data_IF_702227890636
#
_entry.id   IF_702227890636
#
_cell.length_a   1.000
_cell.length_b   1.000
_cell.length_c   1.000
_cell.angle_alpha   90.00
_cell.angle_beta   90.00
_cell.angle_gamma   90.00
#
_symmetry.space_group_name_H-M   'P 1'
#
loop_
_entity.id
_entity.type
_entity.pdbx_description
1 polymer ?
#
# COMPACT_ATOMS: atom_id res chain seq x y z
N UNK A 1 26.71 18.53 21.61
CA UNK A 1 25.06 19.18 21.30
C UNK A 1 24.26 18.33 22.44
N UNK A 2 23.68 18.82 23.45
CA UNK A 2 22.64 17.85 23.80
C UNK A 2 20.91 18.34 24.03
N UNK A 3 20.20 17.64 23.32
CA UNK A 3 18.92 17.72 22.85
C UNK A 3 17.91 17.25 23.84
N UNK A 4 17.08 18.11 24.36
CA UNK A 4 15.95 17.13 25.34
C UNK A 4 14.93 18.25 25.26
N UNK A 5 13.65 17.27 24.38
CA UNK A 5 12.68 17.95 24.24
C UNK A 5 11.25 16.85 25.38
N UNK A 6 10.09 17.40 25.12
CA UNK A 6 9.12 16.60 26.14
C UNK A 6 8.63 15.17 25.38
N UNK A 7 8.73 14.29 26.38
CA UNK A 7 8.28 13.10 26.39
C UNK A 7 6.96 12.32 25.66
N UNK A 8 6.78 13.32 24.98
CA UNK A 8 5.21 13.15 24.35
C UNK A 8 5.34 13.18 22.78
N UNK A 9 4.78 13.47 21.58
CA UNK A 9 4.49 13.45 20.26
C UNK A 9 5.37 14.65 19.71
N UNK A 10 4.65 15.95 20.36
CA UNK A 10 5.42 16.84 19.64
C UNK A 10 6.46 17.51 20.15
N UNK A 11 7.16 16.67 21.11
CA UNK A 11 8.59 16.75 21.40
C UNK A 11 9.72 15.90 20.59
N UNK A 12 8.97 14.08 20.18
CA UNK A 12 9.63 13.38 19.30
C UNK A 12 9.58 14.22 17.73
N UNK A 13 8.53 14.17 17.46
CA UNK A 13 8.53 15.03 16.24
C UNK A 13 9.64 16.37 16.40
N UNK A 14 9.85 17.08 16.86
CA UNK A 14 10.48 18.27 17.06
C UNK A 14 12.11 17.75 16.96
N UNK A 15 12.36 16.75 17.49
CA UNK A 15 13.63 16.24 18.08
C UNK A 15 13.96 15.91 16.93
N UNK A 16 13.38 15.30 15.58
CA UNK A 16 13.34 14.97 14.17
C UNK A 16 13.45 16.21 13.44
N UNK A 17 12.70 16.92 13.33
CA UNK A 17 13.16 17.98 12.50
C UNK A 17 14.28 18.87 13.26
N UNK A 18 14.84 19.04 14.51
CA UNK A 18 16.06 20.21 14.82
C UNK A 18 17.29 19.31 14.45
N UNK A 19 17.45 18.13 14.91
CA UNK A 19 18.29 17.22 14.69
C UNK A 19 19.36 16.84 13.21
N UNK A 20 18.56 17.37 12.69
CA UNK A 20 19.10 17.08 11.14
C UNK A 20 20.16 18.62 10.66
N UNK A 21 19.24 19.78 11.12
CA UNK A 21 19.82 20.96 11.31
C UNK A 21 21.13 21.05 11.95
N UNK A 22 21.60 20.55 13.06
CA UNK A 22 22.59 20.58 13.66
C UNK A 22 24.04 19.54 13.29
N UNK A 23 24.83 19.99 13.79
CA UNK A 23 26.27 19.37 13.43
C UNK A 23 26.03 18.01 13.28
N UNK A 24 25.88 17.13 12.06
CA UNK A 24 26.54 15.62 12.26
C UNK A 24 27.68 15.12 12.88
N UNK A 25 27.27 14.22 14.08
CA UNK A 25 28.12 13.38 14.75
C UNK A 25 28.71 13.42 16.26
N UNK A 26 27.77 15.58 16.06
CA UNK A 26 27.84 15.80 17.45
C UNK A 26 27.00 16.12 18.47
N UNK A 27 25.60 15.04 18.46
CA UNK A 27 24.48 15.52 18.98
C UNK A 27 23.44 14.21 19.46
N UNK A 28 23.47 14.30 20.86
CA UNK A 28 23.50 13.40 21.81
C UNK A 28 21.27 14.00 22.20
N UNK A 29 20.52 12.69 22.24
CA UNK A 29 19.46 12.98 23.29
C UNK A 29 19.37 12.62 23.91
N UNK A 30 18.40 12.85 25.07
CA UNK A 30 17.96 12.75 26.05
C UNK A 30 16.48 12.19 25.64
N UNK A 31 15.94 10.94 26.35
CA UNK A 31 14.66 10.70 26.06
C UNK A 31 14.54 10.69 27.66
N UNK A 32 13.78 11.95 28.26
CA UNK A 32 13.44 12.11 29.68
C UNK A 32 11.99 10.71 30.06
N UNK A 33 12.25 10.34 31.43
CA UNK A 33 11.68 9.39 31.90
C UNK A 33 9.98 10.16 32.29
N UNK A 34 10.14 11.10 31.98
CA UNK A 34 8.51 11.77 32.31
C UNK A 34 8.43 12.91 31.45
N UNK A 35 7.22 13.04 31.81
CA UNK A 35 6.91 14.21 30.56
C UNK A 35 7.77 15.04 29.82
N UNK A 36 8.36 15.85 31.40
CA UNK A 36 8.80 16.88 30.81
C UNK A 36 10.18 17.06 31.63
N UNK A 37 10.76 18.36 31.48
CA UNK A 37 12.00 18.09 32.38
C UNK A 37 11.32 19.00 34.15
N UNK A 38 10.30 19.69 33.92
CA UNK A 38 9.88 20.58 35.25
C UNK A 38 8.91 19.13 36.07
N UNK A 39 8.59 18.03 35.75
CA UNK A 39 8.28 16.83 36.04
C UNK A 39 9.24 16.33 37.14
N UNK A 40 10.26 16.70 36.51
CA UNK A 40 11.78 16.23 37.59
C UNK A 40 11.94 16.82 39.01
N UNK A 41 11.31 18.15 38.58
CA UNK A 41 11.87 18.84 39.61
C UNK A 41 10.55 19.39 40.78
N UNK A 42 9.49 18.86 40.20
CA UNK A 42 8.13 18.95 40.85
C UNK A 42 8.08 17.66 41.83
N UNK A 43 8.71 16.48 41.45
CA UNK A 43 8.67 15.14 41.96
C UNK A 43 9.92 15.08 42.35
N UNK A 44 11.35 16.22 42.69
CA UNK A 44 11.67 16.00 43.55
C UNK A 44 13.15 14.92 42.96
N UNK A 45 13.13 14.94 42.13
CA UNK A 45 13.94 13.53 40.99
C UNK A 45 15.22 14.46 40.34
N UNK A 46 15.66 15.40 40.99
CA UNK A 46 16.73 15.99 40.01
C UNK A 46 17.88 15.51 39.52
N UNK A 47 17.88 14.28 40.56
CA UNK A 47 19.14 13.26 40.21
C UNK A 47 18.97 12.42 39.31
N UNK A 48 17.89 12.06 38.88
CA UNK A 48 17.48 10.92 38.00
C UNK A 48 17.74 11.86 36.40
N UNK A 49 17.06 13.40 36.57
CA UNK A 49 17.68 13.93 35.41
C UNK A 49 19.11 14.66 34.87
N UNK A 50 19.92 14.32 35.88
CA UNK A 50 21.36 14.02 35.96
C UNK A 50 21.40 13.20 35.42
N UNK A 51 21.05 11.98 35.89
CA UNK A 51 21.71 10.47 35.40
C UNK A 51 21.03 10.51 33.65
N UNK A 52 19.79 10.57 33.35
CA UNK A 52 19.07 10.53 32.01
C UNK A 52 20.25 11.47 31.03
N UNK A 53 20.86 12.56 31.12
CA UNK A 53 21.63 13.80 31.20
C UNK A 53 23.24 12.99 31.09
N UNK A 54 23.35 12.30 31.14
CA UNK A 54 24.65 11.77 30.98
C UNK A 54 24.26 10.39 30.46
N UNK A 55 23.37 9.52 30.64
CA UNK A 55 22.41 8.39 29.84
C UNK A 55 22.37 9.13 28.35
N UNK A 56 22.58 10.14 27.67
CA UNK A 56 21.36 10.73 26.01
C UNK A 56 22.52 9.89 25.53
N UNK A 57 21.58 9.40 24.17
CA UNK A 57 22.16 8.62 23.36
C UNK A 57 22.72 9.80 22.22
N UNK A 58 23.59 8.92 21.19
CA UNK A 58 24.01 9.59 20.57
C UNK A 58 23.04 9.58 19.42
N UNK A 59 22.35 10.38 18.79
CA UNK A 59 21.09 10.33 17.55
C UNK A 59 21.84 9.74 16.21
N UNK A 60 21.64 9.06 15.94
CA UNK A 60 21.94 7.90 14.79
C UNK A 60 21.78 8.51 13.60
N UNK A 61 22.56 8.89 11.95
CA UNK A 61 22.15 9.94 11.09
C UNK A 61 21.01 9.03 10.48
N UNK A 62 19.91 9.72 9.49
CA UNK A 62 18.88 9.16 8.96
C UNK A 62 19.37 7.87 8.05
N UNK A 63 18.54 6.73 8.17
CA UNK A 63 18.86 5.83 7.14
C UNK A 63 19.91 4.62 7.63
N UNK A 64 20.31 5.21 8.92
CA UNK A 64 21.60 4.16 9.62
C UNK A 64 20.68 3.76 11.10
N UNK A 65 20.26 2.39 11.03
CA UNK A 65 19.79 2.38 12.12
C UNK A 65 20.63 1.57 13.46
N UNK A 66 21.08 1.39 14.17
CA UNK A 66 21.45 0.92 15.31
C UNK A 66 21.19 -0.30 15.45
N UNK A 67 21.66 -1.25 15.70
CA UNK A 67 21.56 -2.75 16.68
C UNK A 67 20.64 -2.80 17.91
N UNK A 68 21.13 -2.02 18.57
CA UNK A 68 19.69 -1.64 20.06
C UNK A 68 18.66 -1.23 19.31
N UNK A 69 18.47 -0.46 18.16
CA UNK A 69 16.73 -0.41 17.98
C UNK A 69 16.58 -1.50 17.01
N UNK A 70 16.78 -2.47 16.81
CA UNK A 70 16.26 -3.60 16.12
C UNK A 70 15.34 -4.01 16.65
N UNK A 71 15.10 -4.33 17.74
CA UNK A 71 13.94 -5.30 18.15
C UNK A 71 12.76 -4.85 18.34
N UNK A 72 12.53 -2.93 18.88
CA UNK A 72 11.79 -2.26 18.45
C UNK A 72 11.08 -2.33 17.21
N UNK A 73 11.96 -2.54 16.03
CA UNK A 73 11.77 -2.70 14.24
C UNK A 73 10.90 -3.70 14.36
N UNK A 74 11.69 -4.63 14.85
CA UNK A 74 11.08 -6.22 14.83
C UNK A 74 9.75 -6.27 15.15
N UNK A 75 9.18 -5.52 16.06
CA UNK A 75 8.11 -5.46 16.72
C UNK A 75 7.34 -5.06 16.53
N UNK A 76 7.54 -3.90 15.39
CA UNK A 76 6.80 -2.67 14.35
C UNK A 76 6.32 -3.52 13.53
N UNK A 77 7.62 -4.36 12.62
CA UNK A 77 7.22 -4.98 11.61
C UNK A 77 6.35 -6.26 11.47
N UNK A 78 6.38 -7.36 13.03
CA UNK A 78 5.17 -7.71 13.41
C UNK A 78 3.82 -7.28 14.03
N UNK A 79 3.90 -6.45 13.83
CA UNK A 79 2.03 -5.50 14.04
C UNK A 79 1.52 -4.85 12.30
N UNK A 80 2.71 -5.25 11.25
CA UNK A 80 2.24 -4.99 10.48
C UNK A 80 1.30 -5.62 9.70
N UNK A 81 -0.35 -5.09 9.88
CA UNK A 81 -1.26 -5.93 8.97
C UNK A 81 -1.24 -6.41 7.42
N UNK A 82 -1.78 -7.73 7.61
CA UNK A 82 -1.64 -8.85 6.15
C UNK A 82 -2.88 -8.77 5.58
N UNK A 83 -2.08 -9.07 4.11
CA UNK A 83 -3.89 -8.46 3.51
C UNK A 83 -3.62 -10.27 3.42
N UNK A 84 -5.08 -10.99 3.56
CA UNK A 84 -5.59 -12.23 3.23
C UNK A 84 -5.62 -12.90 1.56
N UNK A 85 -4.86 -13.94 1.68
CA UNK A 85 -5.11 -14.42 0.51
C UNK A 85 -6.38 -15.23 0.32
N UNK A 86 -6.65 -15.38 -1.15
CA UNK A 86 -7.83 -16.68 -1.54
C UNK A 86 -7.88 -17.99 -0.88
N UNK A 87 -9.19 -18.73 -0.36
CA UNK A 87 -8.53 -19.86 0.37
C UNK A 87 -8.26 -21.36 -0.53
N UNK A 88 -7.92 -20.90 -1.53
CA UNK A 88 -7.52 -22.11 -3.03
C UNK A 88 -6.17 -21.54 -3.09
N UNK A 89 -5.60 -20.52 -2.39
CA UNK A 89 -3.67 -19.84 -1.78
C UNK A 89 -3.61 -20.47 -0.42
N UNK A 90 -4.10 -21.05 0.12
CA UNK A 90 -4.22 -21.53 1.49
C UNK A 90 -2.50 -21.60 1.87
N UNK A 91 -1.83 -22.84 1.54
CA UNK A 91 -0.49 -22.96 1.29
C UNK A 91 0.39 -21.79 1.44
N UNK A 92 0.27 -20.99 0.27
CA UNK A 92 1.12 -19.71 0.27
C UNK A 92 0.62 -18.68 1.20
N UNK A 93 -0.65 -18.64 1.88
CA UNK A 93 -1.16 -17.83 3.02
C UNK A 93 -0.47 -18.45 4.26
N UNK A 94 -0.26 -19.75 4.37
CA UNK A 94 0.59 -19.79 5.57
C UNK A 94 1.95 -19.90 5.21
N UNK A 95 2.66 -19.97 4.26
CA UNK A 95 4.07 -19.80 4.17
C UNK A 95 4.11 -18.28 4.31
N UNK A 96 3.54 -17.40 4.00
CA UNK A 96 3.37 -16.03 4.50
C UNK A 96 2.80 -15.20 5.93
N UNK A 97 2.68 -16.55 6.99
CA UNK A 97 2.13 -16.17 8.27
C UNK A 97 0.98 -15.51 8.35
N UNK A 98 0.19 -15.73 7.27
CA UNK A 98 -1.21 -15.35 7.14
C UNK A 98 -1.26 -14.29 6.07
N UNK A 99 -0.64 -14.06 5.46
CA UNK A 99 -1.27 -13.50 4.16
C UNK A 99 0.35 -12.34 4.06
N UNK A 100 -0.09 -11.40 2.69
CA UNK A 100 0.71 -10.59 2.41
C UNK A 100 1.22 -8.99 3.20
N UNK A 101 1.84 -8.93 3.92
CA UNK A 101 2.07 -8.02 4.62
C UNK A 101 1.63 -6.38 3.74
N UNK A 102 1.21 -5.34 4.58
CA UNK A 102 1.51 -4.45 3.85
C UNK A 102 2.82 -3.71 3.42
N UNK A 103 3.15 -2.49 2.70
CA UNK A 103 4.21 -2.03 2.43
C UNK A 103 5.18 -2.68 1.35
N UNK A 104 5.36 -3.80 0.73
CA UNK A 104 5.55 -4.68 -0.41
C UNK A 104 5.23 -4.34 -1.60
N UNK A 105 5.80 -5.04 -2.76
CA UNK A 105 5.70 -5.35 -3.87
C UNK A 105 5.62 -6.82 -4.13
N UNK A 106 4.61 -7.26 -4.52
CA UNK A 106 4.25 -8.46 -5.16
C UNK A 106 3.82 -8.68 -6.38
N UNK A 107 4.79 -9.38 -6.76
CA UNK A 107 4.89 -9.52 -8.37
C UNK A 107 4.69 -11.01 -8.81
N UNK A 108 3.63 -11.38 -9.70
CA UNK A 108 2.57 -12.16 -10.37
C UNK A 108 3.64 -11.94 -12.04
N UNK A 109 4.41 -13.61 -12.19
CA UNK A 109 4.90 -13.13 -13.09
C UNK A 109 5.10 -14.58 -14.31
N UNK A 110 4.76 -14.49 -15.15
CA UNK A 110 4.62 -15.78 -15.70
C UNK A 110 4.59 -15.47 -17.51
N UNK A 111 4.43 -16.44 -18.59
CA UNK A 111 3.97 -16.49 -19.72
C UNK A 111 2.69 -16.19 -19.97
N UNK A 112 2.53 -15.24 -21.13
CA UNK A 112 1.14 -14.75 -21.52
C UNK A 112 0.56 -15.90 -21.94
N UNK A 113 -0.72 -16.10 -21.20
CA UNK A 113 -2.02 -16.85 -21.39
C UNK A 113 -1.85 -17.92 -20.53
N UNK A 114 -1.56 -17.78 -19.21
CA UNK A 114 -1.30 -18.80 -18.53
C UNK A 114 -1.91 -18.72 -17.22
N UNK A 115 -2.75 -17.55 -17.20
CA UNK A 115 -4.25 -17.12 -16.72
C UNK A 115 -3.82 -16.16 -14.96
N UNK A 116 -2.53 -15.16 -15.57
CA UNK A 116 -2.28 -14.18 -14.37
C UNK A 116 -2.72 -13.75 -14.10
N UNK A 117 -4.16 -12.92 -15.25
CA UNK A 117 -5.46 -12.09 -14.83
C UNK A 117 -6.52 -12.61 -14.07
N UNK A 118 -6.10 -13.95 -14.64
CA UNK A 118 -7.46 -14.91 -14.08
C UNK A 118 -6.81 -15.06 -12.43
N UNK A 119 -5.80 -14.82 -11.66
CA UNK A 119 -5.44 -15.18 -10.55
C UNK A 119 -5.65 -13.73 -9.93
N UNK A 120 -5.24 -13.19 -10.77
CA UNK A 120 -5.42 -11.55 -9.66
C UNK A 120 -6.50 -11.08 -9.88
N UNK A 121 -7.60 -11.32 -10.58
CA UNK A 121 -9.01 -10.87 -10.35
C UNK A 121 -9.54 -11.67 -9.49
N UNK A 122 -8.94 -13.41 -9.01
CA UNK A 122 -9.97 -13.79 -8.16
C UNK A 122 -9.50 -13.10 -6.61
N UNK A 123 -8.15 -12.94 -6.78
CA UNK A 123 -7.32 -12.38 -5.25
C UNK A 123 -7.82 -10.85 -5.12
N UNK A 124 -8.38 -9.95 -6.33
CA UNK A 124 -9.08 -8.50 -6.38
C UNK A 124 -10.43 -8.42 -5.91
N UNK A 125 -11.31 -9.85 -6.87
CA UNK A 125 -12.35 -10.26 -5.50
C UNK A 125 -12.07 -10.36 -4.45
N UNK A 126 -11.69 -10.94 -3.87
CA UNK A 126 -11.62 -11.35 -2.66
C UNK A 126 -10.97 -10.41 -1.90
N UNK A 127 -10.02 -9.55 -1.95
CA UNK A 127 -9.93 -8.55 -1.10
C UNK A 127 -11.00 -7.18 -0.77
N UNK A 128 -11.89 -7.25 -2.12
CA UNK A 128 -12.98 -6.39 -2.32
C UNK A 128 -13.84 -6.77 -0.94
N UNK A 129 -13.76 -8.29 -0.14
CA UNK A 129 -15.03 -8.50 0.36
C UNK A 129 -14.52 -8.90 1.53
N UNK A 130 -12.89 -9.32 1.55
CA UNK A 130 -12.39 -10.06 3.21
C UNK A 130 -11.15 -9.21 3.24
N UNK A 131 -10.80 -7.98 2.82
CA UNK A 131 -9.67 -7.51 3.87
C UNK A 131 -10.04 -5.69 4.28
N UNK A 132 -9.80 -5.40 5.03
CA UNK A 132 -10.13 -3.95 5.54
C UNK A 132 -9.99 -2.70 4.68
N UNK A 133 -8.84 -2.39 3.95
CA UNK A 133 -8.13 -1.94 3.36
C UNK A 133 -8.88 -1.70 2.21
N UNK A 134 -9.11 -0.40 1.25
CA UNK A 134 -9.42 -0.04 0.62
C UNK A 134 -8.88 -0.19 -0.76
N UNK A 135 -9.28 -0.65 -1.98
CA UNK A 135 -8.41 -1.55 -3.22
C UNK A 135 -8.43 -0.47 -4.46
N UNK A 136 -7.43 -0.17 -5.11
CA UNK A 136 -7.57 0.66 -6.40
C UNK A 136 -6.60 -0.72 -7.50
N UNK A 137 -7.22 -0.47 -8.67
CA UNK A 137 -6.52 -0.87 -10.22
C UNK A 137 -6.45 -0.27 -10.76
N UNK A 138 -5.50 -0.43 -11.47
CA UNK A 138 -4.66 0.49 -12.36
C UNK A 138 -4.73 -1.16 -13.82
N UNK A 139 -5.76 -0.63 -14.47
CA UNK A 139 -5.85 -1.75 -15.78
C UNK A 139 -5.73 -0.75 -17.34
N UNK A 140 -4.60 -1.09 -18.30
CA UNK A 140 -4.58 -0.26 -19.34
C UNK A 140 -4.98 -1.03 -20.41
N UNK A 141 -5.76 -2.06 -20.27
CA UNK A 141 -5.64 -3.31 -21.68
C UNK A 141 -7.86 -3.03 -21.29
N UNK A 142 -8.46 -2.55 -20.62
CA UNK A 142 -9.40 -2.53 -20.81
C UNK A 142 -10.17 -1.36 -20.16
N UNK A 143 -11.28 -0.79 -20.79
CA UNK A 143 -11.80 0.14 -20.96
C UNK A 143 -12.62 0.22 -19.43
N UNK A 144 -13.50 1.16 -18.82
CA UNK A 144 -14.13 0.78 -17.59
C UNK A 144 -15.33 0.16 -17.50
N UNK A 145 -15.99 0.10 -18.39
CA UNK A 145 -17.08 -0.20 -18.90
C UNK A 145 -17.05 -2.11 -19.16
N UNK A 146 -15.72 -2.40 -19.57
CA UNK A 146 -15.31 -3.55 -20.19
C UNK A 146 -15.06 -4.20 -19.13
N UNK A 147 -14.31 -3.60 -18.13
CA UNK A 147 -13.56 -3.92 -16.68
C UNK A 147 -14.84 -4.30 -15.45
N UNK A 148 -15.86 -3.24 -15.56
CA UNK A 148 -17.37 -3.12 -14.83
C UNK A 148 -17.95 -4.07 -14.86
N UNK A 149 -18.04 -4.77 -16.33
CA UNK A 149 -18.88 -6.00 -16.67
C UNK A 149 -17.58 -7.51 -16.41
N UNK A 150 -16.91 -7.20 -16.25
CA UNK A 150 -15.90 -8.31 -15.96
C UNK A 150 -15.98 -8.64 -14.39
N UNK A 151 -16.54 -7.72 -13.94
CA UNK A 151 -15.85 -7.87 -12.29
C UNK A 151 -17.43 -8.20 -11.61
N UNK A 152 -18.19 -7.80 -12.57
CA UNK A 152 -19.93 -8.14 -12.47
C UNK A 152 -20.39 -9.17 -12.53
N UNK A 153 -20.06 -9.43 -13.97
CA UNK A 153 -20.24 -11.25 -14.08
C UNK A 153 -19.50 -12.14 -13.07
N UNK A 154 -18.35 -11.80 -12.65
CA UNK A 154 -18.14 -12.77 -11.43
C UNK A 154 -18.77 -12.80 -10.31
N UNK A 155 -19.10 -11.45 -10.25
CA UNK A 155 -19.83 -11.11 -8.56
C UNK A 155 -21.22 -11.67 -8.55
N UNK A 156 -21.75 -11.78 -9.95
CA UNK A 156 -23.48 -12.62 -10.41
C UNK A 156 -23.41 -13.60 -10.56
N UNK A 157 -22.56 -14.23 -10.86
CA UNK A 157 -21.87 -15.69 -11.43
C UNK A 157 -23.00 -15.74 -12.99
N UNK A 158 -22.40 -14.81 -14.02
CA UNK A 158 -23.09 -14.91 -15.24
C UNK A 158 -22.09 -14.21 -15.99
N UNK A 159 -22.12 -15.29 -17.01
CA UNK A 159 -20.98 -14.49 -18.15
C UNK A 159 -21.71 -13.15 -18.97
N UNK A 160 -22.21 -12.34 -18.64
CA UNK A 160 -22.69 -11.25 -18.97
C UNK A 160 -21.92 -11.12 -20.91
N UNK A 161 -21.00 -10.71 -21.33
CA UNK A 161 -20.58 -11.37 -22.97
C UNK A 161 -21.00 -12.10 -23.24
N UNK A 162 -21.93 -12.90 -22.89
CA UNK A 162 -22.38 -14.13 -23.89
C UNK A 162 -23.71 -13.93 -24.05
N UNK A 163 -24.25 -12.99 -23.68
CA UNK A 163 -25.79 -12.53 -23.80
C UNK A 163 -25.34 -11.68 -25.28
N UNK A 164 -25.37 -12.16 -26.58
CA UNK A 164 -25.25 -11.80 -27.60
C UNK A 164 -26.59 -10.39 -28.41
N UNK A 165 -27.79 -10.42 -28.00
CA UNK A 165 -28.21 -9.72 -28.04
C UNK A 165 -28.33 -8.40 -27.56
N UNK A 166 -27.89 -7.10 -28.28
CA UNK A 166 -27.82 -6.00 -27.66
C UNK A 166 -29.34 -5.52 -26.31
N UNK A 167 -30.67 -5.73 -27.44
CA UNK A 167 -31.89 -4.64 -26.15
C UNK A 167 -32.05 -6.09 -24.88
N UNK A 168 -31.58 -7.45 -25.33
CA UNK A 168 -31.60 -8.45 -23.87
C UNK A 168 -30.53 -7.97 -23.36
N UNK A 169 -29.59 -7.87 -23.51
CA UNK A 169 -28.01 -7.59 -22.44
C UNK A 169 -28.58 -5.95 -21.65
N UNK A 170 -29.23 -5.02 -22.36
CA UNK A 170 -29.29 -3.82 -21.89
C UNK A 170 -30.62 -3.79 -20.71
N UNK A 171 -31.80 -4.81 -21.08
CA UNK A 171 -33.13 -5.44 -20.45
C UNK A 171 -32.39 -5.72 -19.29
N UNK A 172 -31.14 -6.70 -19.19
CA UNK A 172 -30.64 -7.72 -18.37
C UNK A 172 -30.07 -6.47 -17.22
N UNK A 173 -29.05 -5.84 -18.18
CA UNK A 173 -28.04 -4.74 -17.17
C UNK A 173 -29.26 -3.80 -16.17
N UNK A 174 -30.56 -3.51 -16.91
CA UNK A 174 -31.13 -2.47 -16.09
C UNK A 174 -32.21 -3.01 -15.12
N UNK A 175 -32.18 -4.41 -14.82
CA UNK A 175 -33.13 -5.09 -14.29
C UNK A 175 -32.99 -5.26 -12.57
N UNK A 176 -34.21 -5.00 -12.00
CA UNK A 176 -33.73 -4.87 -10.42
C UNK A 176 -32.95 -5.79 -9.63
N UNK A 177 -33.26 -6.83 -10.12
CA UNK A 177 -32.19 -8.38 -9.73
C UNK A 177 -31.14 -7.76 -10.11
N UNK A 178 -30.40 -7.30 -11.23
CA UNK A 178 -28.95 -7.18 -11.17
C UNK A 178 -28.74 -5.61 -10.53
N UNK A 179 -29.60 -5.08 -9.83
CA UNK A 179 -29.34 -3.75 -9.57
C UNK A 179 -29.05 -4.06 -8.01
N UNK A 180 -30.02 -5.29 -7.58
CA UNK A 180 -29.85 -5.53 -5.97
C UNK A 180 -28.82 -6.38 -5.72
N UNK A 181 -28.23 -7.51 -7.01
CA UNK A 181 -27.60 -8.36 -6.71
C UNK A 181 -26.29 -7.65 -6.38
N UNK A 182 -25.83 -6.51 -7.03
CA UNK A 182 -24.38 -6.24 -7.90
C UNK A 182 -24.42 -4.53 -6.36
N UNK A 183 -25.14 -4.39 -5.49
CA UNK A 183 -24.91 -3.31 -4.74
C UNK A 183 -23.88 -3.62 -3.79
N UNK A 184 -23.70 -4.61 -3.28
CA UNK A 184 -22.71 -4.49 -2.23
C UNK A 184 -21.19 -4.75 -3.19
N UNK A 185 -21.06 -5.14 -4.21
CA UNK A 185 -20.10 -5.11 -5.16
C UNK A 185 -19.75 -3.75 -5.31
N UNK A 186 -20.32 -2.74 -5.71
CA UNK A 186 -20.16 -1.21 -5.96
C UNK A 186 -19.76 -0.91 -4.75
N UNK A 187 -20.55 -0.75 -3.47
CA UNK A 187 -20.64 0.04 -2.10
C UNK A 187 -20.49 -0.68 -0.94
N UNK A 188 -19.71 0.09 -0.15
CA UNK A 188 -19.68 -0.51 0.96
C UNK A 188 -20.91 -1.08 2.06
N UNK A 189 -21.36 -1.27 2.99
CA UNK A 189 -22.27 -1.00 4.18
C UNK A 189 -22.40 0.57 4.37
N UNK A 190 -21.16 1.19 4.71
CA UNK A 190 -20.94 2.84 4.96
C UNK A 190 -21.80 3.83 3.61
N UNK A 191 -22.07 2.90 2.56
CA UNK A 191 -22.63 3.62 1.49
C UNK A 191 -20.53 4.26 0.51
N UNK A 192 -19.74 3.89 1.29
CA UNK A 192 -18.86 4.32 0.29
C UNK A 192 -18.14 3.79 -0.95
N UNK A 193 -17.49 3.74 -1.98
CA UNK A 193 -17.35 3.19 -3.33
C UNK A 193 -16.17 1.70 -2.51
N UNK A 194 -16.62 0.70 -3.00
CA UNK A 194 -15.76 -0.63 -2.81
C UNK A 194 -14.28 -0.62 -3.22
N UNK A 195 -13.79 0.12 -4.62
CA UNK A 195 -13.27 -0.06 -5.05
C UNK A 195 -12.44 1.48 -6.05
N UNK A 196 -11.80 1.83 -6.07
CA UNK A 196 -11.30 3.00 -7.22
C UNK A 196 -10.52 2.53 -8.63
N UNK A 197 -10.88 2.48 -10.08
CA UNK A 197 -10.35 2.24 -11.17
C UNK A 197 -9.68 3.47 -11.53
N UNK A 198 -8.70 3.07 -12.15
CA UNK A 198 -7.75 3.85 -13.21
C UNK A 198 -7.65 2.91 -14.79
N UNK A 199 -8.12 3.70 -15.88
CA UNK A 199 -8.39 3.47 -16.78
C UNK A 199 -7.04 4.11 -18.10
N UNK A 200 -7.19 5.35 -17.62
CA UNK A 200 -6.69 6.43 -18.54
C UNK A 200 -5.48 6.36 -18.54
N UNK A 201 -4.66 6.53 -20.24
CA UNK A 201 -3.58 6.59 -20.58
C UNK A 201 -2.96 7.72 -21.40
N UNK A 202 -4.44 8.96 -21.86
CA UNK A 202 -3.82 9.99 -22.13
C UNK A 202 -2.52 10.97 -21.70
N UNK A 203 -2.28 10.92 -19.82
CA UNK A 203 -1.45 11.62 -19.80
C UNK A 203 0.00 11.44 -19.68
N UNK A 204 0.47 10.19 -19.90
CA UNK A 204 1.69 9.77 -20.18
C UNK A 204 1.90 9.32 -18.10
N UNK A 205 3.16 8.71 -18.13
CA UNK A 205 3.67 8.77 -16.87
C UNK A 205 4.03 9.20 -15.94
N UNK A 206 3.68 10.83 -15.97
CA UNK A 206 3.80 11.58 -14.64
C UNK A 206 2.44 11.63 -14.44
N UNK A 207 1.10 12.06 -15.06
CA UNK A 207 -0.22 11.75 -14.90
C UNK A 207 -0.73 10.62 -14.37
N UNK A 208 -0.23 9.21 -14.35
CA UNK A 208 -0.20 8.27 -13.91
C UNK A 208 0.09 8.11 -12.50
N UNK A 209 1.24 8.62 -12.59
CA UNK A 209 2.23 8.96 -11.06
C UNK A 209 1.15 9.54 -10.16
N UNK A 210 0.36 11.03 -10.96
CA UNK A 210 -0.46 11.44 -9.97
C UNK A 210 -1.73 10.96 -9.73
N UNK A 211 -2.69 10.10 -10.83
CA UNK A 211 -3.44 9.49 -10.09
C UNK A 211 -3.11 8.44 -9.36
N UNK A 212 -2.25 7.68 -9.49
CA UNK A 212 -1.97 6.53 -8.41
C UNK A 212 -1.68 7.16 -6.94
N UNK A 213 -1.26 8.46 -6.88
CA UNK A 213 -0.88 9.25 -5.81
C UNK A 213 -2.62 9.17 -5.11
N UNK A 214 -3.35 9.86 -5.82
CA UNK A 214 -4.81 10.69 -5.48
C UNK A 214 -5.24 8.98 -5.00
N UNK A 215 -5.02 7.83 -5.64
CA UNK A 215 -5.62 6.95 -5.30
C UNK A 215 -5.07 6.54 -3.83
N UNK A 216 -4.18 6.65 -3.32
CA UNK A 216 -3.55 6.23 -2.21
C UNK A 216 -4.02 7.65 -1.28
N UNK A 217 -3.77 9.08 -1.26
CA UNK A 217 -4.16 9.73 -0.67
C UNK A 217 -5.63 10.53 -0.24
N UNK A 218 -6.23 10.27 -1.19
CA UNK A 218 -7.87 11.10 -1.76
C UNK A 218 -8.57 9.93 -1.38
N UNK A 219 -8.39 8.84 -2.34
CA UNK A 219 -8.75 7.44 -2.27
C UNK A 219 -8.87 6.91 -1.00
N UNK A 220 -7.71 6.53 -0.26
CA UNK A 220 -7.15 5.92 1.07
C UNK A 220 -6.70 4.59 0.60
N UNK A 221 -6.56 4.06 -0.66
CA UNK A 221 -6.23 2.88 -1.21
C UNK A 221 -4.86 2.46 -0.49
N UNK A 222 -4.79 1.43 -0.16
CA UNK A 222 -3.82 0.84 1.01
C UNK A 222 -3.00 -0.63 -0.68
N UNK A 223 -3.87 -1.13 -1.28
CA UNK A 223 -3.44 -2.40 -2.16
C UNK A 223 -4.20 -1.85 -3.28
N UNK A 224 -3.05 -2.10 -4.52
CA UNK A 224 -2.94 -1.16 -5.52
C UNK A 224 -2.82 -2.53 -6.60
N UNK A 225 -3.16 -2.59 -7.87
CA UNK A 225 -3.14 -3.69 -8.77
C UNK A 225 -2.82 -2.84 -10.03
N UNK A 226 -1.75 -3.41 -10.43
CA UNK A 226 -1.10 -2.79 -11.75
C UNK A 226 -1.24 -3.87 -12.45
N UNK A 227 -1.90 -4.34 -14.04
CA UNK A 227 -2.32 -5.18 -14.55
C UNK A 227 -2.58 -4.66 -15.99
N UNK A 228 -1.72 -4.93 -16.38
CA UNK A 228 -0.54 -5.54 -16.87
C UNK A 228 0.66 -4.18 -16.28
N UNK A 229 1.98 -4.73 -15.76
CA UNK A 229 2.70 -3.66 -15.15
C UNK A 229 3.33 -3.37 -16.65
N UNK A 230 3.70 -3.81 -17.92
CA UNK A 230 4.57 -3.68 -19.20
C UNK A 230 3.62 -2.92 -19.74
N UNK A 231 2.15 -2.46 -19.75
CA UNK A 231 1.64 -1.57 -20.49
C UNK A 231 1.75 -0.39 -19.80
N UNK A 232 2.19 0.03 -18.29
CA UNK A 232 2.68 1.26 -17.96
C UNK A 232 4.01 1.20 -18.36
N UNK A 233 5.25 0.49 -18.72
CA UNK A 233 6.32 0.25 -18.81
C UNK A 233 7.00 0.44 -19.80
N UNK A 234 5.81 0.42 -21.09
CA UNK A 234 5.73 0.38 -22.39
C UNK A 234 6.09 1.44 -23.02
N UNK A 235 6.98 1.91 -23.79
CA UNK A 235 7.54 3.22 -24.36
C UNK A 235 8.78 4.30 -23.53
N UNK A 236 8.95 3.24 -21.98
CA UNK A 236 9.72 3.97 -21.31
C UNK A 236 10.63 3.15 -21.44
N UNK A 237 12.07 4.25 -22.01
CA UNK A 237 13.99 3.30 -21.42
C UNK A 237 13.56 3.09 -20.38
N UNK A 238 14.95 1.67 -19.90
CA UNK A 238 15.42 1.43 -18.97
C UNK A 238 15.34 2.41 -17.41
N UNK A 239 16.20 3.56 -17.71
CA UNK A 239 16.43 4.20 -16.89
C UNK A 239 15.41 5.00 -16.59
N UNK A 240 13.97 5.56 -17.25
CA UNK A 240 12.67 5.67 -16.75
C UNK A 240 12.34 4.86 -16.13
N UNK A 241 12.09 3.34 -16.42
CA UNK A 241 11.65 2.19 -15.86
C UNK A 241 12.26 1.92 -14.42
N UNK A 242 13.45 2.30 -14.19
CA UNK A 242 14.04 2.13 -13.26
C UNK A 242 13.65 3.21 -12.29
N UNK A 243 13.28 4.14 -12.79
CA UNK A 243 13.21 5.73 -12.12
C UNK A 243 11.64 5.86 -11.70
N UNK A 244 10.81 4.76 -12.33
CA UNK A 244 9.26 4.44 -11.87
C UNK A 244 9.28 3.39 -10.68
N UNK A 245 10.09 2.47 -10.93
CA UNK A 245 9.99 1.39 -9.70
C UNK A 245 10.54 1.56 -8.46
N UNK A 246 11.69 2.69 -8.61
CA UNK A 246 12.14 3.15 -7.78
C UNK A 246 11.09 4.55 -6.77
N UNK A 247 10.45 5.04 -7.91
CA UNK A 247 9.32 5.69 -6.95
C UNK A 247 8.02 4.90 -6.33
N UNK A 248 7.93 3.94 -6.88
CA UNK A 248 6.67 2.75 -6.62
C UNK A 248 7.19 2.70 -5.03
N UNK A 249 8.75 2.02 -5.05
CA UNK A 249 8.99 1.70 -3.93
C UNK A 249 9.48 2.83 -2.63
N UNK A 250 9.38 3.86 -2.99
CA UNK A 250 9.16 5.20 -2.59
C UNK A 250 7.64 5.03 -1.48
N UNK A 251 6.54 5.17 -2.49
CA UNK A 251 5.09 4.85 -1.61
C UNK A 251 5.15 4.14 -0.72
N UNK A 252 5.86 2.45 -0.94
CA UNK A 252 5.66 1.73 0.14
C UNK A 252 5.78 2.24 1.72
N UNK A 253 7.31 2.82 1.75
CA UNK A 253 7.64 3.44 3.00
C UNK A 253 6.96 4.54 3.14
N UNK A 254 6.50 5.27 2.54
CA UNK A 254 5.57 7.25 3.02
C UNK A 254 4.56 6.69 3.47
N UNK A 255 3.50 6.04 2.73
CA UNK A 255 2.13 5.38 3.13
C UNK A 255 1.66 4.37 3.37
N UNK A 256 2.77 3.34 3.33
CA UNK A 256 2.43 1.81 3.38
C UNK A 256 1.67 0.85 2.92
N UNK A 257 1.82 1.21 1.68
CA UNK A 257 0.73 0.59 0.56
C UNK A 257 1.78 -0.82 -0.24
N UNK A 258 0.90 -1.53 -0.58
CA UNK A 258 1.21 -2.59 -1.48
C UNK A 258 0.44 -2.27 -3.02
N UNK A 259 1.69 -2.61 -3.53
CA UNK A 259 1.35 -2.73 -4.61
C UNK A 259 1.14 -4.80 -5.26
N UNK A 260 0.41 -4.74 -6.02
CA UNK A 260 0.70 -6.25 -7.00
C UNK A 260 0.56 -6.03 -8.25
N UNK A 261 1.52 -6.07 -8.61
CA UNK A 261 2.22 -6.13 -10.07
C UNK A 261 1.98 -7.66 -10.83
N UNK A 262 1.11 -7.59 -11.95
CA UNK A 262 0.80 -8.33 -13.00
C UNK A 262 2.51 -8.37 -13.88
N UNK A 263 2.87 -9.32 -14.19
CA UNK A 263 4.51 -9.52 -14.94
C UNK A 263 4.17 -10.62 -16.04
N UNK A 264 4.00 -9.65 -17.76
CA UNK A 264 4.98 -10.80 -18.50
C UNK A 264 5.94 -11.12 -18.59
N UNK A 265 6.51 -12.60 -18.34
CA UNK A 265 7.63 -12.73 -19.31
C UNK A 265 7.54 -13.49 -20.09
N UNK A 266 8.65 -12.01 -21.25
CA UNK A 266 8.94 -12.80 -22.02
C UNK A 266 9.62 -14.51 -22.35
N UNK A 267 9.17 -15.22 -23.51
CA UNK A 267 9.68 -16.25 -23.60
C UNK A 267 11.48 -16.08 -24.04
N UNK A 268 12.12 -16.35 -23.47
CA UNK A 268 13.39 -16.08 -24.35
C UNK A 268 13.41 -16.75 -25.48
N UNK A 269 13.68 -17.05 -26.48
CA UNK A 269 13.69 -17.95 -28.29
C UNK A 269 15.14 -18.25 -27.47
N UNK A 270 15.27 -19.19 -27.16
CA UNK A 270 16.76 -20.13 -27.18
C UNK A 270 17.11 -20.22 -28.41
#
# INVERSE_FOLDING_TARGET
>A
IVVCFDNDKAGKEAVEKIVPLLPKGKVWVITPRYKDVNEYLVNGKEREFVTDFFNATKKTPDGIISSGDLMSKIIEQAEVPKIPLPPFMHKLQDMMAGGIPLGVIVNLASASGTGKSTIIDECLYYWLFNSPHMVGVVTLESDEGQYGEKILSRHISQKIALIEDKEEKLTFLRSQDVAEKSKDLWYREDGSPRFYLIVDRDGGIDSLKELILELIISCGCKVIVLDPIQDILDGLNESEQAVFMRWLKGLLKSHGVTFALVNHVRKNTV
#
